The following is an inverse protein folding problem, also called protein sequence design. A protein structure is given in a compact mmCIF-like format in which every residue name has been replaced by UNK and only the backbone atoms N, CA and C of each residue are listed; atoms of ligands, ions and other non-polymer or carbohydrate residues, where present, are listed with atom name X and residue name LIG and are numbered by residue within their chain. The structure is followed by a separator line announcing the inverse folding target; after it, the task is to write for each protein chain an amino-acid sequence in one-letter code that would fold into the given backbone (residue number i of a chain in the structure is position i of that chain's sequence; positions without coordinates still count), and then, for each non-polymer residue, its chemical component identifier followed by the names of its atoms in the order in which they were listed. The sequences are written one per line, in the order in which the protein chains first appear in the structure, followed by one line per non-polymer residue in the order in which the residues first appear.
data_IF_855146005203
#
_entry.id   IF_855146005203
#
_cell.length_a   1.000
_cell.length_b   1.000
_cell.length_c   1.000
_cell.angle_alpha   90.00
_cell.angle_beta   90.00
_cell.angle_gamma   90.00
#
_symmetry.space_group_name_H-M   'P 1'
#
loop_
_entity.id
_entity.type
_entity.pdbx_description
1 polymer ?
#
# COMPACT_ATOMS: atom_id res chain seq x y z
N UNK A 1 -17.53 -0.72 -12.36
CA UNK A 1 -16.59 0.10 -11.26
C UNK A 1 -14.95 -0.01 -11.24
N UNK A 2 -14.67 0.48 -10.75
CA UNK A 2 -12.75 0.57 -10.88
C UNK A 2 -12.61 -0.83 -9.84
N UNK A 3 -11.57 -1.54 -9.79
CA UNK A 3 -11.40 -2.47 -9.01
C UNK A 3 -11.00 -1.97 -7.54
N UNK A 4 -10.40 -0.65 -7.39
CA UNK A 4 -10.43 0.01 -6.33
C UNK A 4 -11.43 0.26 -5.46
N UNK A 5 -12.56 0.85 -6.11
CA UNK A 5 -14.17 1.05 -5.46
C UNK A 5 -14.42 -0.15 -4.71
N UNK A 6 -14.37 -1.22 -5.58
CA UNK A 6 -14.66 -2.82 -4.97
C UNK A 6 -13.70 -2.75 -3.45
N UNK A 7 -12.62 -3.14 -3.69
CA UNK A 7 -11.44 -2.89 -2.62
C UNK A 7 -11.73 -2.07 -1.23
N UNK A 8 -12.04 -0.81 -1.32
CA UNK A 8 -12.46 -0.04 -0.83
C UNK A 8 -13.87 -0.43 0.09
N UNK A 9 -14.75 -0.68 -0.38
CA UNK A 9 -16.05 -1.27 0.39
C UNK A 9 -15.75 -2.72 0.63
N UNK A 10 -15.07 -3.69 -0.03
CA UNK A 10 -14.98 -4.76 0.79
C UNK A 10 -13.84 -4.29 2.54
N UNK A 11 -13.44 -3.43 2.50
CA UNK A 11 -12.23 -3.31 3.09
C UNK A 11 -13.03 -2.28 4.66
N UNK A 12 -14.00 -1.96 4.16
CA UNK A 12 -14.69 -0.71 4.82
C UNK A 12 -15.94 -1.81 5.71
N UNK A 13 -16.40 -3.00 5.35
CA UNK A 13 -17.54 -3.86 4.94
C UNK A 13 -16.60 -4.98 6.24
N UNK A 14 -15.12 -5.28 6.12
CA UNK A 14 -14.73 -5.93 7.19
C UNK A 14 -14.12 -4.82 8.43
N UNK A 15 -13.94 -4.19 8.72
CA UNK A 15 -13.95 -3.17 9.36
C UNK A 15 -15.03 -3.06 10.19
N UNK A 16 -16.16 -2.79 9.97
CA UNK A 16 -17.69 -2.66 10.62
C UNK A 16 -17.95 -4.40 11.51
N UNK A 17 -17.15 -5.49 10.48
CA UNK A 17 -17.39 -6.77 11.01
C UNK A 17 -16.50 -6.88 12.01
N UNK A 18 -14.90 -6.27 12.30
CA UNK A 18 -14.43 -6.68 13.14
C UNK A 18 -15.04 -5.97 14.44
N UNK A 19 -15.17 -4.35 14.06
CA UNK A 19 -16.33 -3.95 15.33
C UNK A 19 -17.07 -4.34 15.85
N UNK A 20 -18.33 -5.04 14.91
CA UNK A 20 -19.19 -5.85 15.88
C UNK A 20 -18.68 -7.06 16.44
N UNK A 21 -17.58 -7.45 17.08
CA UNK A 21 -17.00 -8.48 17.72
C UNK A 21 -17.39 -9.94 17.19
N UNK A 22 -17.43 -9.61 15.69
CA UNK A 22 -17.86 -11.07 14.86
C UNK A 22 -16.45 -12.36 15.46
N UNK A 23 -17.23 -13.19 15.47
CA UNK A 23 -16.85 -14.39 16.49
C UNK A 23 -15.30 -14.86 15.20
N UNK A 24 -15.12 -14.51 14.15
CA UNK A 24 -14.13 -14.66 13.07
C UNK A 24 -13.05 -13.60 13.17
N UNK A 25 -12.75 -12.76 14.09
CA UNK A 25 -11.71 -12.05 14.20
C UNK A 25 -10.22 -12.05 13.56
N UNK A 26 -9.88 -13.29 13.71
CA UNK A 26 -8.42 -13.65 12.95
C UNK A 26 -9.15 -13.80 11.44
N UNK A 27 -9.84 -14.15 10.98
CA UNK A 27 -10.14 -14.47 9.61
C UNK A 27 -10.26 -13.02 8.76
N UNK A 28 -10.90 -12.28 9.62
CA UNK A 28 -11.20 -11.00 9.00
C UNK A 28 -10.13 -10.27 8.72
N UNK A 29 -8.78 -10.54 9.80
CA UNK A 29 -7.74 -9.53 10.35
C UNK A 29 -6.96 -10.02 8.52
N UNK A 30 -7.06 -10.96 8.30
CA UNK A 30 -6.08 -11.98 7.53
C UNK A 30 -6.98 -11.72 6.11
N UNK A 31 -8.43 -11.24 6.03
CA UNK A 31 -8.78 -10.50 4.96
C UNK A 31 -8.43 -8.85 4.49
N UNK A 32 -8.52 -8.69 5.53
CA UNK A 32 -8.11 -7.07 5.74
C UNK A 32 -6.71 -6.90 4.99
N UNK A 33 -5.24 -7.56 5.87
CA UNK A 33 -4.53 -7.85 4.99
C UNK A 33 -4.13 -8.32 3.42
N UNK A 34 -5.16 -9.13 2.83
CA UNK A 34 -4.92 -9.47 1.42
C UNK A 34 -5.16 -8.33 0.79
N UNK A 35 -6.65 -7.72 0.72
CA UNK A 35 -7.07 -6.42 0.59
C UNK A 35 -5.98 -5.23 0.42
N UNK A 36 -5.25 -5.12 1.39
CA UNK A 36 -4.39 -3.86 1.49
C UNK A 36 -3.46 -4.02 0.73
N UNK A 37 -2.54 -5.03 0.52
CA UNK A 37 -1.89 -5.70 -0.13
C UNK A 37 -1.96 -5.66 -1.43
N UNK A 38 -3.26 -5.83 -2.38
CA UNK A 38 -3.65 -6.02 -3.16
C UNK A 38 -3.73 -4.45 -4.00
N UNK A 39 -4.19 -3.03 -3.26
CA UNK A 39 -4.01 -2.28 -3.08
C UNK A 39 -2.83 -1.49 -3.19
N UNK A 40 -1.99 -1.93 -2.30
CA UNK A 40 -0.24 -1.61 -2.41
C UNK A 40 -0.17 -2.12 -3.91
N UNK A 41 -0.38 -3.03 -4.08
CA UNK A 41 0.33 -3.51 -5.46
C UNK A 41 -0.31 -2.88 -6.64
N UNK A 42 -1.67 -2.45 -7.12
CA UNK A 42 -2.40 -1.47 -7.53
C UNK A 42 -1.80 -0.54 -7.55
N UNK A 43 -1.28 0.56 -6.43
CA UNK A 43 -0.60 1.46 -6.15
C UNK A 43 0.89 1.63 -6.66
N UNK A 44 1.05 1.12 -6.81
CA UNK A 44 2.92 0.47 -7.01
C UNK A 44 2.97 0.69 -8.34
N UNK A 45 1.69 -0.38 -9.16
CA UNK A 45 1.50 -0.17 -10.59
C UNK A 45 1.52 0.83 -11.19
N UNK A 46 0.66 1.74 -10.26
CA UNK A 46 0.48 3.18 -11.25
C UNK A 46 1.54 3.87 -10.70
N UNK A 47 2.67 3.49 -9.49
CA UNK A 47 4.00 3.94 -9.01
C UNK A 47 5.09 3.67 -9.38
N UNK A 48 5.29 2.97 -11.03
CA UNK A 48 6.16 3.07 -11.91
C UNK A 48 6.70 4.69 -12.01
N UNK A 49 7.03 5.36 -10.98
CA UNK A 49 7.43 6.79 -10.74
C UNK A 49 9.13 6.56 -11.06
N UNK A 50 9.51 6.67 -11.70
CA UNK A 50 11.07 7.19 -11.60
C UNK A 50 11.06 7.56 -10.79
N UNK A 51 12.04 6.24 -9.65
CA UNK A 51 12.75 7.14 -8.74
C UNK A 51 13.89 8.06 -9.51
N UNK A 52 14.52 9.03 -9.23
CA UNK A 52 15.52 9.78 -9.51
C UNK A 52 17.04 9.11 -10.04
N UNK A 53 17.69 8.31 -10.79
CA UNK A 53 18.40 7.98 -10.20
C UNK A 53 19.81 8.78 -9.08
N UNK A 54 19.75 8.18 -8.15
CA UNK A 54 20.68 8.45 -6.83
C UNK A 54 22.07 9.02 -7.35
N UNK A 55 22.28 10.01 -7.24
CA UNK A 55 23.63 10.29 -7.18
C UNK A 55 24.73 9.92 -7.20
N UNK A 56 25.89 9.29 -8.28
CA UNK A 56 26.97 8.36 -8.03
C UNK A 56 27.53 9.12 -6.54
N UNK A 57 28.20 8.47 -5.85
CA UNK A 57 28.84 8.60 -4.53
C UNK A 57 30.27 10.05 -5.21
N UNK A 58 30.45 9.81 -6.36
CA UNK A 58 31.62 10.58 -6.38
C UNK A 58 30.98 11.79 -6.77
N UNK A 59 29.53 12.51 -7.35
CA UNK A 59 29.08 13.76 -7.12
C UNK A 59 29.25 14.42 -5.85
N UNK A 60 28.59 13.98 -5.05
CA UNK A 60 27.96 14.55 -3.38
C UNK A 60 29.84 14.81 -2.89
N UNK A 61 30.74 14.40 -3.12
CA UNK A 61 32.22 15.08 -3.02
C UNK A 61 32.75 16.20 -3.69
N UNK A 62 31.79 16.39 -4.62
CA UNK A 62 32.73 17.85 -5.12
C UNK A 62 31.89 19.18 -4.53
N UNK A 63 30.64 18.71 -4.40
CA UNK A 63 29.74 20.42 -3.68
C UNK A 63 30.00 20.31 -2.39
N UNK A 64 30.66 19.49 -1.51
CA UNK A 64 30.93 19.76 0.13
C UNK A 64 32.38 20.34 -0.02
N UNK A 65 32.57 20.10 -0.81
CA UNK A 65 34.26 20.89 -0.65
C UNK A 65 34.74 22.25 -1.41
N UNK A 66 33.40 23.11 -2.13
CA UNK A 66 33.59 23.91 -2.46
C UNK A 66 33.23 25.34 -1.36
#
# INVERSE_FOLDING_TARGET
MERTEILRRQREEIISRLNAEDGERTKLLVALMDIDDEMEEMGQRTSQVQLPPMPSRRRIKREWLA
#
